data_IF_285832187185
#
_entry.id   IF_285832187185
#
_cell.length_a   1.000
_cell.length_b   1.000
_cell.length_c   1.000
_cell.angle_alpha   90.00
_cell.angle_beta   90.00
_cell.angle_gamma   90.00
#
_symmetry.space_group_name_H-M   'P 1'
#
loop_
_entity.id
_entity.type
_entity.pdbx_description
1 polymer ?
#
# COMPACT_ATOMS: atom_id res chain seq x y z
N UNK A 1 -9.08 22.86 -10.52
CA UNK A 1 -8.73 22.08 -9.50
C UNK A 1 -10.36 21.02 -9.05
N UNK A 2 -10.49 19.88 -9.35
CA UNK A 2 -11.78 18.68 -8.95
C UNK A 2 -11.58 18.05 -7.99
N UNK A 3 -11.51 17.63 -6.79
CA UNK A 3 -11.50 16.82 -6.01
C UNK A 3 -12.17 15.59 -6.34
N UNK A 4 -11.74 14.60 -6.17
CA UNK A 4 -12.50 13.33 -6.51
C UNK A 4 -12.44 12.12 -6.03
N UNK A 5 -13.73 12.13 -4.96
CA UNK A 5 -13.59 10.89 -3.79
C UNK A 5 -14.18 9.42 -4.09
N UNK A 6 -13.36 8.44 -3.78
CA UNK A 6 -13.97 7.12 -4.62
C UNK A 6 -14.88 6.65 -3.65
N UNK A 7 -15.75 5.97 -4.14
CA UNK A 7 -16.94 5.28 -3.20
C UNK A 7 -17.08 4.07 -3.76
N UNK A 8 -16.30 3.10 -3.16
CA UNK A 8 -15.67 1.61 -3.04
C UNK A 8 -17.60 1.05 -2.68
N UNK A 9 -17.55 -0.50 -3.10
CA UNK A 9 -18.92 -0.61 -2.94
C UNK A 9 -18.82 -1.06 -1.13
N UNK A 10 -20.63 -0.84 -0.87
CA UNK A 10 -21.19 -0.44 0.78
C UNK A 10 -20.98 -1.89 1.47
N UNK A 11 -21.00 -3.26 0.54
CA UNK A 11 -21.27 -4.61 0.98
C UNK A 11 -20.09 -4.89 1.16
N UNK A 12 -18.72 -4.70 0.51
CA UNK A 12 -17.28 -4.52 0.86
C UNK A 12 -17.00 -4.24 2.28
N UNK A 13 -17.11 -2.43 1.89
CA UNK A 13 -16.94 -1.90 3.57
C UNK A 13 -17.69 -3.11 4.28
N UNK A 14 -18.61 -2.72 4.77
CA UNK A 14 -19.41 -3.73 5.91
C UNK A 14 -18.35 -4.63 6.27
N UNK A 15 -18.33 -5.62 4.76
CA UNK A 15 -17.27 -6.83 4.78
C UNK A 15 -16.35 -7.03 5.75
N UNK A 16 -15.25 -6.08 5.10
CA UNK A 16 -13.91 -5.44 5.66
C UNK A 16 -13.87 -4.68 7.03
N UNK A 17 -15.14 -4.15 7.46
CA UNK A 17 -14.79 -3.94 9.16
C UNK A 17 -15.27 -4.42 9.88
N UNK A 18 -16.34 -6.03 9.59
CA UNK A 18 -16.48 -6.88 10.30
C UNK A 18 -15.01 -7.87 10.72
N UNK A 19 -14.67 -7.91 9.38
CA UNK A 19 -13.46 -8.85 9.29
C UNK A 19 -12.37 -8.59 9.88
N UNK A 20 -11.69 -7.47 10.01
CA UNK A 20 -10.80 -6.92 9.82
C UNK A 20 -10.95 -6.14 11.83
N UNK A 21 -12.40 -6.08 12.24
CA UNK A 21 -12.67 -5.25 13.40
C UNK A 21 -12.30 -4.09 13.41
N UNK A 22 -12.65 -3.12 12.59
CA UNK A 22 -12.05 -1.67 12.55
C UNK A 22 -13.08 -0.75 11.60
N UNK A 23 -12.76 0.77 12.05
CA UNK A 23 -13.76 1.73 11.48
C UNK A 23 -13.98 2.07 9.98
N UNK A 24 -15.37 2.77 9.61
CA UNK A 24 -15.81 2.94 8.39
C UNK A 24 -14.42 3.33 7.29
N UNK A 25 -13.58 4.38 8.23
CA UNK A 25 -12.88 4.97 7.23
C UNK A 25 -11.59 4.55 7.09
N UNK A 26 -11.13 3.02 7.77
CA UNK A 26 -10.28 2.13 7.04
C UNK A 26 -10.28 0.84 6.79
N UNK A 27 -12.12 0.63 6.65
CA UNK A 27 -12.82 0.14 5.64
C UNK A 27 -13.00 0.48 4.05
N UNK A 28 -13.21 1.87 3.73
CA UNK A 28 -13.55 2.55 2.70
C UNK A 28 -11.83 2.58 2.19
N UNK A 29 -10.96 2.47 2.71
CA UNK A 29 -9.51 3.14 2.67
C UNK A 29 -9.10 1.45 1.75
N UNK A 30 -8.94 0.63 2.73
CA UNK A 30 -8.85 -1.19 2.43
C UNK A 30 -9.59 -1.39 1.13
N UNK A 31 -10.81 -0.93 0.89
CA UNK A 31 -11.84 -1.25 -0.45
C UNK A 31 -11.03 -0.49 -1.65
N UNK A 32 -10.81 0.99 -1.69
CA UNK A 32 -10.37 1.95 -2.27
C UNK A 32 -9.11 1.29 -3.08
N UNK A 33 -8.01 0.74 -2.09
CA UNK A 33 -6.84 0.15 -2.40
C UNK A 33 -6.59 -1.43 -2.79
N UNK A 34 -8.15 -1.96 -3.28
CA UNK A 34 -8.40 -3.26 -3.85
C UNK A 34 -8.34 -4.66 -3.32
N UNK A 35 -7.99 -4.34 -1.77
CA UNK A 35 -7.88 -4.87 -0.67
C UNK A 35 -9.52 -5.37 -0.27
N UNK A 36 -9.75 -6.56 -0.58
CA UNK A 36 -11.25 -6.75 -0.27
C UNK A 36 -11.69 -8.55 0.63
N UNK A 37 -10.47 -9.09 0.90
CA UNK A 37 -10.27 -10.17 2.28
C UNK A 37 -9.02 -9.97 2.88
N UNK A 38 -8.75 -10.79 4.09
CA UNK A 38 -7.49 -10.73 4.97
C UNK A 38 -6.12 -11.43 4.28
N UNK A 39 -6.91 -12.57 2.98
CA UNK A 39 -6.08 -13.15 2.29
C UNK A 39 -5.16 -12.30 1.48
N UNK A 40 -6.05 -11.18 0.27
CA UNK A 40 -5.66 -10.18 -0.28
C UNK A 40 -5.24 -9.17 0.68
N UNK A 41 -5.38 -8.85 2.09
CA UNK A 41 -4.58 -8.12 2.52
C UNK A 41 -3.04 -8.01 2.82
N UNK A 42 -2.71 -9.73 2.73
CA UNK A 42 -1.66 -9.77 3.53
C UNK A 42 -0.47 -9.14 2.92
N UNK A 43 -0.27 -9.16 1.43
CA UNK A 43 1.03 -8.57 0.60
C UNK A 43 1.20 -6.88 1.22
N UNK A 44 -0.25 -6.39 1.29
CA UNK A 44 0.14 -5.19 2.03
C UNK A 44 0.43 -4.97 3.56
N UNK A 45 -0.03 -6.08 4.34
CA UNK A 45 0.28 -5.22 6.04
C UNK A 45 1.32 -5.94 6.42
N UNK A 46 1.34 -7.03 5.74
CA UNK A 46 2.79 -8.17 5.67
C UNK A 46 3.58 -8.43 4.49
N UNK A 47 4.60 -7.45 3.73
CA UNK A 47 4.75 -7.60 2.76
C UNK A 47 6.32 -8.01 3.29
N UNK A 48 7.22 -9.24 2.36
CA UNK A 48 8.63 -10.12 2.69
C UNK A 48 9.43 -9.27 2.01
N UNK A 49 10.96 -8.98 2.26
CA UNK A 49 11.89 -8.43 1.36
C UNK A 49 11.93 -8.84 -0.46
N UNK A 50 11.51 -10.11 -0.40
CA UNK A 50 11.25 -10.61 -2.17
C UNK A 50 10.24 -9.66 -2.66
N UNK A 51 9.54 -8.94 -2.56
CA UNK A 51 8.59 -8.15 -2.85
C UNK A 51 9.00 -6.50 -2.91
N UNK A 52 9.93 -6.08 -2.42
CA UNK A 52 10.41 -4.76 -2.62
C UNK A 52 11.53 -4.93 -3.78
N UNK A 53 11.03 -3.53 -4.75
CA UNK A 53 11.90 -3.04 -6.19
C UNK A 53 12.98 -3.09 -6.25
N UNK A 54 13.95 -3.98 -6.76
CA UNK A 54 15.40 -2.86 -7.07
C UNK A 54 15.40 -2.06 -7.19
N UNK A 55 16.06 -1.66 -6.10
CA UNK A 55 16.41 -0.04 -5.64
C UNK A 55 17.04 0.88 -6.72
N UNK A 56 17.72 -0.04 -7.60
CA UNK A 56 18.44 0.48 -8.91
C UNK A 56 17.96 0.38 -9.78
N UNK A 57 16.36 0.50 -9.95
CA UNK A 57 15.34 0.83 -10.89
C UNK A 57 14.83 2.67 -10.51
N UNK A 58 15.14 2.87 -9.56
CA UNK A 58 15.42 4.45 -9.36
C UNK A 58 16.40 5.63 -9.89
N UNK A 59 16.09 6.47 -10.40
CA UNK A 59 16.33 7.42 -11.40
C UNK A 59 17.83 7.89 -10.35
N UNK A 60 18.91 7.92 -10.75
CA UNK A 60 20.10 8.00 -10.76
C UNK A 60 20.52 7.38 -8.76
N UNK A 61 19.61 6.26 -8.38
CA UNK A 61 20.32 5.40 -7.50
C UNK A 61 21.54 5.12 -7.22
N UNK A 62 22.43 4.72 -8.35
CA UNK A 62 23.67 4.57 -8.96
C UNK A 62 24.48 5.96 -8.45
N UNK A 63 24.25 7.39 -8.66
CA UNK A 63 25.39 8.47 -8.16
C UNK A 63 24.80 8.22 -6.37
N UNK A 64 23.63 8.18 -6.22
CA UNK A 64 23.62 8.09 -4.82
C UNK A 64 24.61 7.43 -4.06
N UNK A 65 24.09 6.12 -4.27
CA UNK A 65 25.39 5.35 -3.57
C UNK A 65 27.17 5.49 -3.62
N UNK A 66 27.16 6.10 -4.76
CA UNK A 66 28.26 6.71 -5.02
C UNK A 66 29.07 7.40 -3.78
N UNK A 67 28.12 8.62 -3.98
CA UNK A 67 28.43 9.99 -3.07
C UNK A 67 28.32 9.65 -1.83
N UNK A 68 27.68 8.64 -0.65
CA UNK A 68 27.32 7.90 0.77
C UNK A 68 29.19 7.16 0.38
N UNK A 69 29.24 6.39 -0.05
CA UNK A 69 30.41 5.52 -0.12
C UNK A 69 32.01 6.19 -0.32
N UNK A 70 32.00 7.37 -0.85
CA UNK A 70 32.75 8.49 -1.45
C UNK A 70 33.06 9.55 -0.01
N UNK A 71 31.99 9.54 0.78
CA UNK A 71 32.39 10.63 1.88
C UNK A 71 32.20 10.09 3.45
N UNK A 72 32.72 8.46 3.33
CA UNK A 72 32.44 8.18 4.43
C UNK A 72 33.89 7.60 4.84
#
# INVERSE_FOLDING_TARGET
>A
MRWVFQEPDKKLVEKLQSEFDTSSAIAVTMANRGITSRESSRDFFEPTLGQLHDPFIMKNMDQAVARILTNI
#
